data_IF_554503131174
#
_entry.id   IF_554503131174
#
_cell.length_a   1.000
_cell.length_b   1.000
_cell.length_c   1.000
_cell.angle_alpha   90.00
_cell.angle_beta   90.00
_cell.angle_gamma   90.00
#
_symmetry.space_group_name_H-M   'P 1'
#
loop_
_entity.id
_entity.type
_entity.pdbx_description
1 polymer ?
#
# COMPACT_ATOMS: atom_id res chain seq x y z
N UNK A 1 11.98 -15.46 -0.65
CA UNK A 1 10.44 -15.46 -0.86
C UNK A 1 10.18 -16.74 -1.95
N UNK A 2 8.69 -16.97 -0.84
CA UNK A 2 8.21 -17.62 -2.09
C UNK A 2 6.81 -17.76 -2.78
N UNK A 3 6.29 -17.81 -3.92
CA UNK A 3 4.61 -17.28 -4.20
C UNK A 3 4.78 -18.67 -4.80
N UNK A 4 3.34 -19.14 -3.96
CA UNK A 4 2.28 -19.82 -4.54
C UNK A 4 1.21 -19.44 -4.89
N UNK A 5 0.60 -19.94 -5.90
CA UNK A 5 -0.90 -19.42 -7.07
C UNK A 5 -1.20 -20.88 -6.36
N UNK A 6 -2.84 -20.67 -5.45
CA UNK A 6 -3.48 -21.61 -4.92
C UNK A 6 -4.54 -21.89 -6.32
N UNK A 7 -5.13 -20.84 -6.55
CA UNK A 7 -6.55 -20.87 -7.01
C UNK A 7 -6.35 -19.46 -8.09
N UNK A 8 -7.45 -19.59 -8.84
CA UNK A 8 -7.84 -18.43 -9.92
C UNK A 8 -9.50 -18.34 -10.24
N UNK A 9 -9.68 -17.05 -9.99
CA UNK A 9 -11.69 -17.27 -10.28
C UNK A 9 -11.56 -17.40 -11.87
N UNK A 10 -12.95 -18.12 -12.35
CA UNK A 10 -13.06 -18.48 -13.34
C UNK A 10 -13.62 -17.82 -14.55
N UNK A 11 -14.07 -17.07 -13.74
CA UNK A 11 -14.82 -15.71 -14.59
C UNK A 11 -13.82 -14.12 -14.87
N UNK A 12 -12.55 -14.21 -14.20
CA UNK A 12 -12.25 -13.16 -13.81
C UNK A 12 -10.13 -13.43 -13.77
N UNK A 13 -9.41 -12.42 -14.11
CA UNK A 13 -8.23 -12.76 -13.62
C UNK A 13 -8.05 -12.60 -12.13
N UNK A 14 -8.94 -12.28 -11.16
CA UNK A 14 -8.20 -13.02 -9.73
C UNK A 14 -7.50 -13.89 -9.14
N UNK A 15 -6.30 -14.02 -8.26
CA UNK A 15 -6.06 -15.05 -8.43
C UNK A 15 -6.11 -14.97 -6.34
N UNK A 16 -6.05 -16.02 -5.53
CA UNK A 16 -5.18 -16.77 -4.22
C UNK A 16 -3.99 -17.12 -4.35
N UNK A 17 -3.34 -17.07 -3.24
CA UNK A 17 -1.77 -17.25 -3.13
C UNK A 17 -1.56 -17.31 -2.18
N UNK A 18 -0.19 -17.74 -1.95
CA UNK A 18 0.84 -17.10 -0.79
C UNK A 18 1.87 -16.55 -0.71
N UNK A 19 2.48 -15.95 -0.30
CA UNK A 19 3.82 -15.27 0.00
C UNK A 19 4.53 -15.86 1.03
N UNK A 20 5.98 -16.26 1.02
CA UNK A 20 6.46 -16.75 2.37
C UNK A 20 7.32 -16.23 2.41
N UNK A 21 7.87 -14.99 3.27
CA UNK A 21 9.23 -14.23 4.06
C UNK A 21 9.81 -15.01 4.97
N UNK A 22 10.71 -14.91 5.61
CA UNK A 22 11.28 -14.90 6.95
C UNK A 22 10.68 -14.45 8.08
N UNK A 23 9.63 -13.44 8.06
CA UNK A 23 9.15 -13.11 8.88
C UNK A 23 7.26 -13.74 9.21
N UNK A 24 7.52 -14.65 7.97
CA UNK A 24 6.13 -15.78 7.86
C UNK A 24 5.62 -15.84 6.48
N UNK A 25 4.32 -15.97 6.68
CA UNK A 25 2.97 -16.44 5.26
C UNK A 25 2.52 -15.00 5.16
N UNK A 26 1.94 -14.69 4.28
CA UNK A 26 1.44 -13.59 3.32
C UNK A 26 0.47 -14.18 2.66
N UNK A 27 -0.60 -14.09 3.11
CA UNK A 27 -1.93 -14.51 2.58
C UNK A 27 -2.83 -13.46 1.60
N UNK A 28 -2.65 -13.57 -0.01
CA UNK A 28 -3.28 -12.54 -1.15
C UNK A 28 -4.61 -13.04 -1.55
N UNK A 29 -5.40 -12.16 -2.05
CA UNK A 29 -5.00 -10.86 -2.05
C UNK A 29 -5.11 -10.41 -0.81
N UNK A 30 -3.88 -8.73 -0.51
CA UNK A 30 -4.18 -8.75 0.59
C UNK A 30 -3.83 -6.98 0.27
N UNK A 31 -4.52 -6.31 1.81
CA UNK A 31 -4.08 -5.16 2.15
C UNK A 31 -3.16 -4.50 3.51
N UNK A 32 -2.66 -3.75 2.94
CA UNK A 32 -1.14 -3.21 3.79
C UNK A 32 -1.52 -2.51 4.43
N UNK A 33 -1.90 -1.70 5.93
CA UNK A 33 -1.81 -1.09 6.36
C UNK A 33 -0.66 -0.15 6.91
N UNK A 34 -0.71 1.30 6.23
CA UNK A 34 0.51 2.08 6.27
C UNK A 34 0.73 2.48 7.85
N UNK A 35 1.53 2.30 8.10
CA UNK A 35 2.86 2.32 8.98
C UNK A 35 3.89 3.78 8.89
N UNK A 36 3.50 5.05 8.58
CA UNK A 36 4.21 5.80 8.05
C UNK A 36 5.66 6.17 8.87
N UNK A 37 5.49 6.60 9.87
CA UNK A 37 7.32 6.58 10.82
C UNK A 37 6.80 5.50 11.57
N UNK A 38 6.68 4.24 11.48
CA UNK A 38 7.08 2.73 12.09
C UNK A 38 5.91 2.71 13.30
N UNK A 39 4.70 3.47 12.51
CA UNK A 39 3.16 3.04 13.62
C UNK A 39 2.25 3.12 12.55
N UNK A 40 1.79 2.52 12.39
CA UNK A 40 -0.22 2.54 11.85
C UNK A 40 -0.72 3.79 12.88
N UNK A 41 -1.20 5.05 12.14
CA UNK A 41 -2.00 5.72 13.17
C UNK A 41 -3.09 5.75 14.04
N UNK A 42 -2.83 5.80 15.12
CA UNK A 42 -4.45 5.81 16.32
C UNK A 42 -4.50 4.34 16.56
N UNK A 43 -3.75 3.22 16.37
CA UNK A 43 -3.65 2.08 16.53
C UNK A 43 -2.15 1.36 17.40
N UNK A 44 -2.49 1.14 18.77
CA UNK A 44 -1.69 0.25 19.28
C UNK A 44 -1.32 -0.91 18.57
N UNK A 45 0.06 -1.40 18.46
CA UNK A 45 0.55 -2.45 18.03
C UNK A 45 0.10 -4.21 18.57
N UNK A 46 -0.81 -4.30 19.79
CA UNK A 46 -1.39 -5.24 20.08
C UNK A 46 -2.97 -5.31 19.56
N UNK A 47 -3.98 -3.98 19.60
CA UNK A 47 -4.86 -4.08 18.54
C UNK A 47 -4.57 -4.26 17.18
N UNK A 48 -3.25 -3.81 16.39
CA UNK A 48 -3.39 -4.40 15.27
C UNK A 48 -2.89 -5.80 14.77
N UNK A 49 -2.14 -6.37 16.11
CA UNK A 49 -1.71 -7.49 16.04
C UNK A 49 -3.27 -8.53 15.92
N UNK A 50 -3.78 -8.27 17.29
CA UNK A 50 -5.13 -9.40 17.47
C UNK A 50 -6.44 -9.07 17.06
N UNK A 51 -6.99 -7.97 16.97
CA UNK A 51 -7.84 -7.41 16.06
C UNK A 51 -7.93 -7.26 14.57
N UNK A 52 -7.14 -6.22 14.22
CA UNK A 52 -6.96 -6.43 12.35
C UNK A 52 -6.28 -7.04 11.98
N UNK A 53 -5.20 -7.96 12.74
CA UNK A 53 -4.60 -9.17 11.48
C UNK A 53 -3.90 -9.09 10.95
N UNK A 54 -3.40 -7.83 10.26
CA UNK A 54 -2.54 -8.01 8.71
C UNK A 54 -1.29 -8.80 8.80
N UNK A 55 -0.84 -9.80 7.82
CA UNK A 55 0.34 -10.08 7.54
C UNK A 55 1.28 -9.80 7.02
N UNK A 56 0.97 -8.55 7.07
CA UNK A 56 2.25 -7.79 5.87
C UNK A 56 1.65 -5.76 6.72
N UNK A 57 2.34 -4.81 7.16
CA UNK A 57 2.33 -3.99 7.02
C UNK A 57 3.08 -3.17 6.13
N UNK A 58 3.15 -1.71 5.82
CA UNK A 58 4.01 -0.59 4.96
C UNK A 58 4.88 0.17 6.09
N UNK A 59 6.19 0.50 5.86
CA UNK A 59 6.69 1.40 6.19
C UNK A 59 7.25 2.51 4.92
N UNK A 60 7.46 3.84 5.36
CA UNK A 60 7.99 4.69 4.59
C UNK A 60 9.21 4.77 4.59
N UNK A 61 10.30 4.82 3.69
CA UNK A 61 11.72 5.09 3.61
C UNK A 61 11.50 6.19 4.09
N UNK A 62 11.13 7.04 2.83
CA UNK A 62 11.69 8.70 3.05
C UNK A 62 11.65 8.89 4.08
N UNK A 63 10.38 8.97 5.58
CA UNK A 63 9.99 9.35 6.45
C UNK A 63 11.02 8.70 7.89
N UNK A 64 10.90 7.47 7.52
CA UNK A 64 12.44 6.92 8.48
C UNK A 64 13.62 7.41 8.36
N UNK A 65 14.14 7.37 6.80
CA UNK A 65 15.06 8.13 6.78
C UNK A 65 15.34 9.19 7.54
N UNK A 66 14.46 10.39 7.44
CA UNK A 66 14.39 11.66 8.23
C UNK A 66 14.28 11.43 9.58
N UNK A 67 13.74 10.45 10.38
CA UNK A 67 13.57 10.40 11.70
C UNK A 67 12.88 8.52 11.60
N UNK A 68 13.00 8.14 12.97
CA UNK A 68 14.11 8.37 13.72
C UNK A 68 15.77 8.53 12.92
N UNK A 69 15.99 8.32 11.61
CA UNK A 69 16.90 7.90 11.13
C UNK A 69 17.95 6.93 10.74
N UNK A 70 18.64 6.40 9.94
CA UNK A 70 18.87 4.86 9.85
C UNK A 70 20.00 4.43 10.85
N UNK A 71 20.70 5.40 11.30
CA UNK A 71 21.44 4.98 12.67
C UNK A 71 20.71 4.54 13.75
N UNK A 72 20.27 5.11 14.05
CA UNK A 72 19.61 4.34 15.22
C UNK A 72 17.81 3.72 14.55
N UNK A 73 17.81 3.19 13.84
CA UNK A 73 17.54 1.79 13.72
C UNK A 73 17.75 0.76 13.31
N UNK A 74 19.19 1.12 12.55
CA UNK A 74 20.14 -0.29 12.95
C UNK A 74 20.94 -0.02 14.12
N UNK A 75 20.78 0.54 14.89
CA UNK A 75 21.16 0.40 16.28
C UNK A 75 19.63 -0.36 17.49
N UNK A 76 19.04 -0.58 16.53
CA UNK A 76 17.75 -1.03 17.43
C UNK A 76 17.44 -2.49 16.71
N UNK A 77 18.47 -2.80 15.89
CA UNK A 77 18.28 -4.17 15.04
C UNK A 77 17.43 -4.05 14.43
N UNK A 78 17.27 -3.23 13.45
CA UNK A 78 16.08 -3.15 12.44
C UNK A 78 15.01 -2.39 12.82
N UNK A 79 13.76 -2.04 12.05
CA UNK A 79 12.48 -1.27 12.09
C UNK A 79 11.49 -2.66 12.64
N UNK A 80 11.58 -4.34 12.60
CA UNK A 80 11.12 -5.00 13.00
C UNK A 80 11.03 -4.75 15.42
N UNK A 81 12.65 -5.05 15.19
CA UNK A 81 12.65 -4.83 16.84
C UNK A 81 12.52 -3.25 17.29
N UNK A 82 12.63 -2.17 16.49
CA UNK A 82 12.30 -0.48 16.82
C UNK A 82 10.63 -0.35 17.29
N UNK A 83 10.16 -1.05 16.48
CA UNK A 83 8.71 -1.02 16.72
C UNK A 83 7.74 -2.13 17.15
N UNK A 84 8.69 -3.09 17.80
CA UNK A 84 8.08 -4.28 18.13
C UNK A 84 6.94 -5.24 17.20
N UNK A 85 7.33 -4.94 15.97
CA UNK A 85 7.19 -6.10 15.33
C UNK A 85 7.53 -7.13 14.43
N UNK A 86 6.59 -8.50 14.68
CA UNK A 86 6.94 -9.42 14.50
C UNK A 86 6.50 -10.23 13.03
N UNK A 87 5.92 -9.50 12.18
CA UNK A 87 5.20 -9.73 10.97
C UNK A 87 5.82 -9.20 9.77
N UNK A 88 5.59 -9.11 8.72
CA UNK A 88 6.16 -8.77 7.61
C UNK A 88 5.72 -7.27 7.59
N UNK A 89 7.03 -6.79 6.84
CA UNK A 89 7.10 -5.32 6.70
C UNK A 89 7.26 -5.09 5.22
N UNK A 90 7.11 -4.18 4.27
CA UNK A 90 7.35 -3.52 3.36
C UNK A 90 7.81 -2.41 3.22
N UNK A 91 8.58 -2.35 2.80
CA UNK A 91 9.20 -0.17 2.43
C UNK A 91 9.12 0.20 1.10
N UNK A 92 8.42 1.26 0.61
CA UNK A 92 8.21 1.72 -0.45
C UNK A 92 9.44 2.60 -0.71
N UNK A 93 9.43 2.71 -1.96
CA UNK A 93 11.10 3.33 -2.77
C UNK A 93 11.21 4.79 -1.44
N UNK A 94 10.53 5.42 -1.18
CA UNK A 94 10.71 7.02 -1.09
C UNK A 94 10.35 8.01 -2.07
N UNK A 95 10.27 7.78 -3.16
CA UNK A 95 10.31 8.35 -4.35
C UNK A 95 8.71 9.04 -4.63
N UNK A 96 8.16 8.66 -3.79
CA UNK A 96 6.46 9.59 -4.19
C UNK A 96 6.56 10.84 -3.08
N UNK A 97 6.89 10.43 -1.96
CA UNK A 97 7.23 11.03 -0.74
C UNK A 97 8.42 12.74 -1.20
N UNK A 98 9.22 12.48 -1.85
CA UNK A 98 10.28 12.89 -2.40
C UNK A 98 9.51 14.35 -3.43
N UNK A 99 8.34 13.41 -4.22
CA UNK A 99 7.45 14.04 -5.27
C UNK A 99 6.78 15.01 -4.46
N UNK A 100 5.89 14.43 -3.36
CA UNK A 100 4.94 14.99 -2.92
C UNK A 100 4.91 16.13 -1.83
N UNK A 101 5.98 15.69 -0.78
CA UNK A 101 6.20 16.74 0.08
C UNK A 101 7.41 17.32 0.37
N UNK A 102 8.11 17.28 -0.66
CA UNK A 102 9.26 18.72 -1.15
C UNK A 102 9.14 19.32 -1.88
N UNK A 103 8.98 20.28 -1.43
CA UNK A 103 8.78 22.27 -1.87
C UNK A 103 9.50 22.40 -3.26
N UNK A 104 10.65 21.96 -2.76
CA UNK A 104 12.02 21.98 -4.04
C UNK A 104 12.74 20.58 -3.91
N UNK A 105 12.53 19.94 -5.15
CA UNK A 105 13.41 19.37 -5.72
C UNK A 105 14.04 19.22 -7.08
N UNK A 106 15.12 18.67 -7.42
CA UNK A 106 15.84 18.70 -8.88
C UNK A 106 15.93 17.21 -8.96
N UNK A 107 15.58 16.55 -9.92
CA UNK A 107 15.43 15.45 -10.53
C UNK A 107 16.74 15.41 -11.37
N UNK A 108 17.33 14.46 -11.58
CA UNK A 108 18.34 14.31 -12.51
C UNK A 108 18.95 12.32 -12.65
N UNK A 109 19.39 12.35 -13.74
CA UNK A 109 19.86 10.97 -13.70
C UNK A 109 21.02 10.30 -12.76
N UNK A 110 21.23 11.39 -12.06
CA UNK A 110 22.22 10.83 -10.64
C UNK A 110 21.11 10.41 -9.42
N UNK A 111 20.16 11.04 -9.99
CA UNK A 111 19.60 10.56 -8.57
C UNK A 111 18.17 12.55 -7.93
N UNK A 112 17.78 12.41 -7.23
CA UNK A 112 16.78 13.43 -6.60
C UNK A 112 17.15 13.79 -5.12
N UNK A 113 17.93 15.06 -5.04
CA UNK A 113 17.92 16.82 -4.70
C UNK A 113 16.89 17.02 -4.21
N UNK A 114 16.64 17.20 -2.62
CA UNK A 114 15.44 17.40 -2.40
C UNK A 114 15.68 18.17 -0.90
N UNK A 115 14.71 18.76 -0.69
CA UNK A 115 14.53 19.64 0.68
C UNK A 115 13.61 19.25 2.22
N UNK A 116 14.24 18.57 2.83
CA UNK A 116 13.65 17.76 4.07
C UNK A 116 12.40 19.19 4.33
N UNK A 117 11.27 18.11 4.50
CA UNK A 117 9.95 19.09 5.46
C UNK A 117 9.57 19.27 6.72
N UNK A 118 10.79 18.81 7.49
CA UNK A 118 10.74 18.91 8.90
C UNK A 118 12.05 19.76 9.20
N UNK A 119 13.16 20.18 8.64
CA UNK A 119 13.91 21.26 9.12
C UNK A 119 14.68 21.94 8.28
N UNK A 120 14.08 21.64 7.06
CA UNK A 120 14.41 22.31 5.56
C UNK A 120 15.88 21.78 5.19
N UNK A 121 16.67 20.70 6.00
CA UNK A 121 18.13 20.43 5.24
C UNK A 121 17.74 19.34 4.15
N UNK A 122 18.94 20.22 3.13
CA UNK A 122 19.44 19.33 1.94
C UNK A 122 19.43 17.73 1.71
N UNK A 123 19.01 17.46 1.48
CA UNK A 123 19.76 15.34 1.36
C UNK A 123 19.57 15.09 -0.61
N UNK A 124 20.14 13.96 -0.74
CA UNK A 124 20.47 13.42 -2.05
C UNK A 124 19.88 11.92 -1.89
N UNK A 125 18.80 11.50 -2.64
CA UNK A 125 18.55 10.10 -2.71
C UNK A 125 18.85 9.62 -4.45
N UNK A 126 19.84 8.76 -3.96
CA UNK A 126 19.94 8.05 -5.53
C UNK A 126 19.28 6.17 -5.77
N UNK A 127 19.70 5.79 -7.19
CA UNK A 127 19.22 4.30 -6.70
C UNK A 127 20.14 3.52 -5.35
N UNK A 128 21.24 3.81 -5.14
CA UNK A 128 22.42 3.07 -4.45
C UNK A 128 21.85 3.69 -3.00
N UNK A 129 22.08 4.60 -2.72
CA UNK A 129 21.73 5.12 -1.27
C UNK A 129 20.52 5.01 -0.58
N UNK A 130 18.98 4.80 -1.60
CA UNK A 130 18.12 4.23 -1.39
C UNK A 130 17.77 2.32 -0.96
N UNK A 131 18.80 2.04 -1.51
CA UNK A 131 18.86 0.51 -1.44
C UNK A 131 19.13 0.69 -0.33
N UNK A 132 20.55 0.76 0.55
CA UNK A 132 21.15 1.01 1.97
C UNK A 132 19.85 1.58 3.00
N UNK A 133 19.76 2.93 2.57
CA UNK A 133 18.61 3.15 3.20
C UNK A 133 17.65 2.06 3.68
N UNK A 134 17.05 1.33 3.07
CA UNK A 134 16.01 0.14 2.84
C UNK A 134 16.75 -1.08 3.51
N UNK A 135 18.10 -1.12 3.18
CA UNK A 135 18.75 -2.28 4.07
C UNK A 135 18.79 -2.08 5.46
N UNK A 136 19.30 -0.87 5.40
CA UNK A 136 19.02 -0.32 7.90
C UNK A 136 18.06 -0.50 8.02
N UNK A 137 16.60 0.14 6.94
CA UNK A 137 15.40 -0.13 7.77
C UNK A 137 15.23 -1.65 8.17
N UNK A 138 15.44 -2.39 6.83
CA UNK A 138 15.61 -4.19 7.10
C UNK A 138 13.96 -4.64 7.31
N UNK A 139 13.20 -4.08 6.45
CA UNK A 139 11.56 -4.84 5.96
C UNK A 139 11.83 -5.94 4.79
N UNK A 140 10.97 -6.59 4.79
CA UNK A 140 11.20 -7.94 4.15
C UNK A 140 11.02 -8.16 2.55
N UNK A 141 10.15 -6.89 2.06
CA UNK A 141 10.07 -6.27 0.95
C UNK A 141 10.70 -5.44 0.59
N UNK A 142 11.56 -4.89 -0.05
CA UNK A 142 12.13 -3.25 -0.67
C UNK A 142 11.68 -3.37 -2.00
N UNK A 143 11.86 -1.61 -2.20
CA UNK A 143 11.23 -1.59 -3.54
C UNK A 143 12.49 -0.68 -4.27
N UNK A 144 12.23 -0.77 -5.47
CA UNK A 144 13.00 0.14 -6.47
C UNK A 144 13.16 1.33 -6.36
N UNK A 145 14.07 2.45 -6.57
CA UNK A 145 13.80 3.99 -6.04
C UNK A 145 13.20 3.97 -7.15
N UNK A 146 12.30 5.13 -8.06
CA UNK A 146 11.34 5.43 -9.00
C UNK A 146 11.09 6.28 -9.04
N UNK A 147 10.77 7.27 -10.12
CA UNK A 147 9.94 8.50 -10.14
C UNK A 147 8.44 8.51 -10.65
N UNK A 148 7.71 8.83 -9.58
CA UNK A 148 6.38 8.74 -10.19
C UNK A 148 5.73 10.28 -10.38
N UNK A 149 5.41 10.47 -11.82
CA UNK A 149 5.21 11.51 -13.01
C UNK A 149 4.03 11.99 -12.09
N UNK A 150 3.41 13.21 -11.99
CA UNK A 150 2.31 13.75 -11.90
C UNK A 150 1.09 13.38 -12.82
N UNK A 151 0.06 13.71 -12.44
CA UNK A 151 -1.09 13.17 -12.91
C UNK A 151 -2.04 14.79 -13.36
N UNK A 152 -2.47 15.29 -14.29
CA UNK A 152 -2.25 15.13 -15.79
C UNK A 152 -0.75 15.11 -16.29
N UNK A 153 0.22 14.22 -16.90
CA UNK A 153 1.52 14.39 -17.27
C UNK A 153 1.68 13.99 -18.81
N UNK A 154 2.83 15.41 -19.24
CA UNK A 154 3.29 14.85 -20.85
C UNK A 154 3.46 13.72 -21.06
N UNK A 155 3.24 12.94 -22.10
CA UNK A 155 3.57 12.06 -22.75
C UNK A 155 5.47 12.06 -23.38
N UNK A 156 6.22 12.99 -23.54
CA UNK A 156 7.39 12.68 -23.54
C UNK A 156 8.19 13.03 -22.96
N UNK A 157 7.74 13.37 -20.91
CA UNK A 157 7.76 13.49 -19.77
C UNK A 157 8.15 12.33 -19.46
N UNK A 158 6.41 11.52 -19.04
CA UNK A 158 5.93 9.96 -18.51
C UNK A 158 7.12 9.15 -19.68
N UNK A 159 7.44 9.41 -20.65
CA UNK A 159 8.72 8.50 -21.38
C UNK A 159 10.01 8.65 -21.03
N UNK A 160 10.48 10.07 -20.68
CA UNK A 160 11.78 10.23 -19.91
C UNK A 160 11.96 9.68 -18.59
N UNK A 161 11.14 9.65 -18.19
CA UNK A 161 10.76 9.23 -16.41
C UNK A 161 10.66 7.82 -16.48
N UNK A 162 9.92 7.19 -17.07
CA UNK A 162 9.88 5.80 -16.96
C UNK A 162 11.11 5.27 -17.72
N UNK A 163 11.86 5.63 -18.74
CA UNK A 163 13.30 5.22 -19.19
C UNK A 163 14.52 5.30 -17.88
N UNK A 164 14.16 6.44 -17.25
CA UNK A 164 15.66 6.94 -15.88
C UNK A 164 14.76 6.35 -14.92
N UNK A 165 13.76 5.50 -14.91
CA UNK A 165 13.22 4.76 -13.63
C UNK A 165 13.70 3.56 -14.05
N UNK A 166 13.83 2.69 -15.09
CA UNK A 166 14.53 1.82 -15.99
C UNK A 166 15.96 1.92 -15.67
N UNK A 167 16.90 2.98 -15.71
CA UNK A 167 18.34 2.95 -15.53
C UNK A 167 18.79 3.15 -13.74
N UNK A 168 17.61 3.63 -13.17
CA UNK A 168 17.73 3.81 -12.01
C UNK A 168 17.50 2.10 -11.07
N UNK A 169 16.10 1.37 -11.88
CA UNK A 169 16.64 -0.09 -11.22
C UNK A 169 17.41 -0.56 -11.89
N UNK A 170 18.37 -0.83 -13.18
CA UNK A 170 19.50 -1.70 -13.12
C UNK A 170 21.04 -1.12 -12.12
N UNK A 171 20.69 -0.06 -11.74
CA UNK A 171 21.86 0.56 -10.31
C UNK A 171 21.31 -0.01 -9.07
N UNK A 172 20.08 -0.21 -8.84
CA UNK A 172 19.36 -0.38 -7.89
C UNK A 172 20.06 -1.80 -7.53
N UNK A 173 19.70 -2.90 -8.73
CA UNK A 173 20.36 -4.37 -8.61
C UNK A 173 21.48 -4.62 -9.08
N UNK A 174 22.52 -3.90 -8.94
CA UNK A 174 23.53 -4.19 -9.43
C UNK A 174 23.91 -3.74 -7.37
N UNK A 175 23.64 -2.97 -7.45
CA UNK A 175 24.25 -2.45 -5.63
C UNK A 175 23.99 -3.43 -4.95
N UNK A 176 22.45 -3.71 -5.14
CA UNK A 176 22.12 -4.96 -4.04
C UNK A 176 22.54 -6.64 -4.36
N UNK A 177 23.41 -6.77 -5.56
CA UNK A 177 24.05 -7.79 -5.55
C UNK A 177 25.21 -7.41 -4.90
N UNK A 178 26.14 -6.48 -4.69
CA UNK A 178 27.58 -6.10 -4.08
C UNK A 178 27.09 -6.02 -2.40
N UNK A 179 26.03 -5.26 -2.04
CA UNK A 179 25.65 -5.22 -0.44
C UNK A 179 24.97 -6.51 -0.03
N UNK A 180 25.67 -7.24 1.00
CA UNK A 180 25.09 -7.72 1.75
C UNK A 180 23.69 -7.48 3.01
N UNK A 181 22.63 -8.68 3.17
CA UNK A 181 22.04 -8.02 4.17
C UNK A 181 21.92 -7.31 5.47
N UNK A 182 21.95 -6.80 6.20
CA UNK A 182 22.62 -6.22 7.49
C UNK A 182 22.11 -6.54 8.49
N UNK A 183 21.06 -7.78 8.45
CA UNK A 183 20.26 -8.56 9.63
C UNK A 183 20.33 -10.19 9.36
N UNK A 184 19.68 -10.77 10.26
CA UNK A 184 19.62 -12.33 9.49
C UNK A 184 18.55 -13.06 9.19
N UNK A 185 17.93 -11.79 7.80
CA UNK A 185 16.96 -12.32 7.45
C UNK A 185 17.16 -12.12 5.93
N UNK A 186 16.61 -12.70 5.03
CA UNK A 186 16.43 -12.36 3.68
C UNK A 186 15.64 -10.71 3.20
N UNK A 187 15.80 -10.20 2.32
CA UNK A 187 14.97 -8.67 2.02
C UNK A 187 14.85 -9.27 0.13
N UNK A 188 13.43 -9.39 0.33
CA UNK A 188 13.23 -9.18 -1.48
C UNK A 188 13.30 -8.06 -2.12
N UNK A 189 13.47 -7.89 -3.47
CA UNK A 189 13.49 -6.94 -4.06
C UNK A 189 12.32 -6.62 -5.15
N UNK A 190 11.73 -5.52 -4.97
CA UNK A 190 10.33 -5.46 -6.17
C UNK A 190 10.79 -4.04 -7.16
N UNK A 191 10.94 -4.60 -8.50
CA UNK A 191 10.60 -3.41 -9.47
C UNK A 191 9.46 -2.90 -9.44
N UNK A 192 9.13 -1.50 -9.72
CA UNK A 192 8.05 -0.94 -10.39
C UNK A 192 8.07 -0.53 -11.71
N UNK A 193 7.11 -0.93 -12.67
CA UNK A 193 6.26 -0.57 -13.40
C UNK A 193 5.55 0.46 -13.69
N UNK A 194 6.54 1.86 -14.39
CA UNK A 194 6.25 3.27 -14.55
C UNK A 194 5.27 3.56 -16.10
N UNK A 195 4.99 4.44 -16.54
CA UNK A 195 4.28 5.04 -18.01
C UNK A 195 3.14 5.84 -17.75
N UNK A 196 2.79 6.35 -16.58
CA UNK A 196 1.76 7.18 -15.88
C UNK A 196 0.44 6.25 -16.91
N UNK A 197 -0.48 7.75 -17.83
CA UNK A 197 -1.46 6.96 -18.57
C UNK A 197 -1.23 6.42 -19.68
N UNK A 198 -0.58 5.87 -20.11
CA UNK A 198 0.21 6.24 -21.26
C UNK A 198 0.07 4.62 -21.81
N UNK A 199 -0.59 3.39 -22.14
CA UNK A 199 -0.80 2.67 -22.53
C UNK A 199 0.43 1.72 -23.38
N UNK A 200 1.05 2.48 -24.12
CA UNK A 200 2.10 2.06 -25.14
C UNK A 200 3.85 2.01 -23.59
N UNK A 201 3.62 3.23 -23.17
CA UNK A 201 4.58 2.80 -22.18
C UNK A 201 4.50 2.43 -20.76
N UNK A 202 3.05 1.85 -20.59
CA UNK A 202 3.07 0.99 -19.77
C UNK A 202 3.36 -0.61 -20.23
N UNK A 203 2.86 -0.82 -21.43
CA UNK A 203 3.49 -2.18 -22.17
C UNK A 203 4.66 -2.09 -22.13
N UNK A 204 5.43 -1.12 -22.64
CA UNK A 204 7.20 -1.34 -22.36
C UNK A 204 7.69 -1.08 -21.43
N UNK A 205 7.03 -0.45 -20.42
CA UNK A 205 7.81 -0.57 -19.21
C UNK A 205 7.63 -2.36 -18.47
N UNK A 206 5.91 -2.69 -18.62
CA UNK A 206 5.99 -3.96 -18.16
C UNK A 206 6.66 -5.42 -18.97
N UNK A 207 6.83 -4.83 -19.79
CA UNK A 207 8.13 -5.74 -20.51
C UNK A 207 9.50 -5.69 -19.90
N UNK A 208 9.70 -4.62 -19.92
CA UNK A 208 11.12 -4.48 -19.13
C UNK A 208 11.18 -5.10 -17.55
N UNK A 209 10.41 -4.62 -17.28
CA UNK A 209 10.28 -5.33 -15.28
C UNK A 209 9.92 -6.70 -15.74
N UNK A 210 9.43 -6.95 -16.57
CA UNK A 210 9.25 -8.49 -16.23
C UNK A 210 10.53 -9.80 -16.51
N UNK A 211 11.12 -8.88 -17.82
CA UNK A 211 12.63 -9.47 -17.89
C UNK A 211 13.56 -9.07 -17.13
N UNK A 212 13.33 -8.55 -16.14
CA UNK A 212 14.28 -7.83 -15.20
C UNK A 212 14.37 -9.40 -14.44
N UNK A 213 13.34 -10.01 -13.93
CA UNK A 213 13.59 -11.57 -13.39
C UNK A 213 13.63 -11.53 -11.95
N UNK A 214 12.98 -10.16 -11.42
CA UNK A 214 12.77 -10.16 -9.88
C UNK A 214 11.50 -10.97 -9.22
N UNK A 215 11.67 -11.37 -8.07
CA UNK A 215 11.20 -12.64 -7.72
C UNK A 215 9.29 -11.68 -7.34
N UNK A 216 9.23 -10.72 -7.41
CA UNK A 216 8.02 -9.71 -7.26
C UNK A 216 8.05 -8.74 -8.11
N UNK A 217 6.77 -7.64 -8.56
CA UNK A 217 6.83 -6.76 -9.05
C UNK A 217 5.67 -5.86 -8.80
N UNK A 218 5.83 -4.36 -8.77
CA UNK A 218 4.93 -3.56 -8.23
C UNK A 218 4.19 -2.57 -9.53
N UNK A 219 3.30 -1.98 -9.32
CA UNK A 219 2.66 -1.09 -10.66
C UNK A 219 2.46 -0.07 -9.66
N UNK A 220 2.93 1.23 -9.53
CA UNK A 220 2.89 2.83 -9.59
C UNK A 220 2.80 3.57 -10.49
N UNK A 221 3.04 4.60 -10.14
CA UNK A 221 2.25 6.17 -10.99
C UNK A 221 1.07 5.84 -11.77
N UNK A 222 0.18 5.37 -10.90
CA UNK A 222 -1.50 5.57 -10.50
C UNK A 222 -1.66 5.79 -9.15
N UNK A 223 -2.69 6.63 -9.69
CA UNK A 223 -3.77 6.71 -7.96
C UNK A 223 -2.82 8.00 -7.65
N UNK A 224 -3.11 8.85 -8.49
CA UNK A 224 -2.27 10.38 -8.60
C UNK A 224 -3.28 11.15 -8.94
N UNK A 225 -4.29 10.72 -9.38
CA UNK A 225 -5.63 11.95 -9.37
C UNK A 225 -6.21 11.73 -10.75
N UNK A 226 -5.75 10.59 -11.84
CA UNK A 226 -6.54 9.63 -12.75
C UNK A 226 -7.89 9.38 -12.44
N UNK A 227 -9.08 9.44 -13.11
CA UNK A 227 -10.13 8.90 -13.07
C UNK A 227 -10.23 7.22 -13.11
N UNK A 228 -11.20 6.49 -11.93
CA UNK A 228 -10.96 5.10 -12.30
C UNK A 228 -10.86 4.36 -13.18
N UNK A 229 -11.18 4.45 -14.37
CA UNK A 229 -11.79 3.77 -15.57
C UNK A 229 -10.32 3.78 -16.13
N UNK A 230 -9.40 5.12 -16.05
CA UNK A 230 -7.91 4.88 -16.54
C UNK A 230 -7.36 4.22 -15.71
N UNK A 231 -7.16 4.54 -14.60
CA UNK A 231 -6.23 3.60 -13.15
C UNK A 231 -6.80 1.76 -14.12
N UNK A 232 -7.52 1.40 -14.09
CA UNK A 232 -8.47 0.14 -14.50
C UNK A 232 -7.69 -0.45 -15.80
N UNK A 233 -7.70 0.32 -16.50
CA UNK A 233 -7.69 0.43 -18.07
C UNK A 233 -5.66 -0.14 -17.91
N UNK A 234 -4.96 0.92 -17.38
CA UNK A 234 -3.50 0.96 -16.95
C UNK A 234 -3.02 -0.70 -16.11
N UNK A 235 -3.88 -0.43 -15.36
CA UNK A 235 -3.66 -2.04 -14.53
C UNK A 235 -3.63 -3.03 -15.61
N UNK A 236 -5.16 -3.71 -16.67
CA UNK A 236 -5.46 -4.25 -17.08
C UNK A 236 -3.68 -4.71 -17.87
N UNK A 237 -3.67 -3.56 -19.02
CA UNK A 237 -2.87 -3.56 -19.83
C UNK A 237 -0.79 -4.06 -19.05
N UNK A 238 -0.92 -3.81 -17.65
CA UNK A 238 0.20 -4.13 -16.72
C UNK A 238 0.27 -5.94 -16.78
N UNK A 239 -1.07 -6.51 -16.07
CA UNK A 239 -1.20 -7.57 -15.44
C UNK A 239 -1.60 -8.62 -16.66
N UNK A 240 -1.51 -8.28 -17.72
CA UNK A 240 -1.33 -9.32 -18.92
C UNK A 240 0.05 -9.17 -19.58
N UNK A 241 0.99 -8.52 -19.20
CA UNK A 241 2.72 -8.86 -19.11
C UNK A 241 3.38 -9.19 -18.06
N UNK A 242 2.63 -8.63 -16.78
CA UNK A 242 4.11 -9.19 -15.48
C UNK A 242 3.87 -10.74 -15.63
N UNK A 243 4.61 -11.72 -14.91
CA UNK A 243 4.32 -13.18 -14.79
C UNK A 243 3.19 -13.60 -13.77
N UNK A 244 2.51 -14.69 -14.22
CA UNK A 244 1.21 -15.11 -13.13
C UNK A 244 2.05 -15.75 -11.90
N UNK A 245 3.30 -16.30 -11.89
CA UNK A 245 4.50 -16.75 -10.97
C UNK A 245 4.87 -15.81 -10.17
N UNK A 246 4.62 -14.53 -10.04
CA UNK A 246 5.11 -13.61 -9.31
C UNK A 246 4.03 -12.62 -8.56
N UNK A 247 3.87 -12.07 -7.59
CA UNK A 247 3.01 -11.63 -6.51
C UNK A 247 3.28 -10.08 -7.42
N UNK A 248 1.82 -9.18 -7.64
CA UNK A 248 1.99 -7.89 -8.07
C UNK A 248 1.30 -7.00 -7.01
N UNK A 249 2.06 -5.97 -6.63
CA UNK A 249 1.95 -5.02 -5.69
C UNK A 249 1.16 -3.41 -7.04
N UNK A 250 -0.34 -3.02 -7.17
CA UNK A 250 -0.33 -2.18 -7.41
C UNK A 250 -0.36 -0.93 -5.72
N UNK A 251 0.58 -0.12 -5.85
CA UNK A 251 0.91 1.17 -5.17
C UNK A 251 -0.21 1.73 -4.76
N UNK A 252 -0.34 2.18 -3.82
CA UNK A 252 -1.21 3.60 -3.23
C UNK A 252 -2.65 3.38 -3.25
N UNK A 253 -3.37 2.22 -3.78
CA UNK A 253 -4.54 2.37 -4.09
C UNK A 253 -5.53 1.59 -3.21
N UNK A 254 -6.50 2.02 -2.67
CA UNK A 254 -7.34 2.88 -2.90
C UNK A 254 -8.89 3.13 -1.67
N UNK A 255 -9.58 3.44 -2.82
CA UNK A 255 -11.07 2.80 -2.34
C UNK A 255 -11.51 1.39 -2.49
N UNK A 256 -12.57 0.61 -1.06
CA UNK A 256 -12.59 -0.45 -1.19
C UNK A 256 -13.11 -0.84 -2.71
N UNK A 257 -13.62 -0.59 -2.98
CA UNK A 257 -14.29 -0.71 -5.15
C UNK A 257 -13.36 -0.65 -5.34
N UNK A 258 -12.09 0.56 -5.62
CA UNK A 258 -10.90 0.17 -6.93
C UNK A 258 -10.22 -0.59 -6.01
N UNK A 259 -10.11 -1.81 -4.87
CA UNK A 259 -9.32 -2.75 -4.18
C UNK A 259 -10.35 -3.96 -5.03
N UNK A 260 -11.49 -4.34 -4.67
CA UNK A 260 -11.94 -5.17 -5.41
C UNK A 260 -11.76 -5.17 -6.90
N UNK A 261 -12.23 -4.06 -7.66
CA UNK A 261 -11.84 -3.99 -9.21
C UNK A 261 -10.20 -4.56 -10.12
N UNK A 262 -9.46 -4.05 -8.92
CA UNK A 262 -8.24 -4.66 -9.34
C UNK A 262 -7.50 -5.72 -8.54
N UNK A 263 -8.16 -6.46 -7.89
CA UNK A 263 -8.23 -7.95 -7.44
C UNK A 263 -8.81 -8.77 -8.85
N UNK A 264 -10.12 -8.11 -9.59
CA UNK A 264 -10.74 -8.52 -10.72
C UNK A 264 -9.42 -8.53 -11.83
N UNK A 265 -8.55 -7.80 -11.57
CA UNK A 265 -7.61 -7.71 -12.71
C UNK A 265 -5.96 -8.30 -12.29
N UNK A 266 -6.30 -9.18 -11.60
CA UNK A 266 -5.31 -9.90 -10.94
C UNK A 266 -3.85 -9.79 -10.49
N UNK A 267 -4.46 -8.19 -9.19
CA UNK A 267 -3.47 -7.61 -8.73
C UNK A 267 -3.59 -8.28 -7.12
N UNK A 268 -2.44 -8.68 -6.30
CA UNK A 268 -2.32 -9.32 -5.37
C UNK A 268 -2.04 -8.70 -4.24
N UNK A 269 -1.51 -7.24 -3.91
CA UNK A 269 -0.71 -6.55 -2.76
C UNK A 269 -1.59 -4.71 -2.89
N UNK A 270 -2.36 -4.27 -1.70
CA UNK A 270 -2.45 -3.16 -2.02
C UNK A 270 -2.09 -2.80 -1.16
N UNK A 271 -1.76 -1.30 -0.65
CA UNK A 271 -1.36 0.18 0.60
C UNK A 271 -2.33 0.80 0.06
N UNK A 272 -2.38 1.80 0.91
CA UNK A 272 -3.17 3.30 0.87
C UNK A 272 -3.23 3.57 2.62
N UNK A 273 -3.25 5.19 2.66
CA UNK A 273 -3.63 6.12 3.50
C UNK A 273 -4.89 6.02 3.88
N UNK A 274 -5.47 5.55 3.09
CA UNK A 274 -7.02 6.17 2.70
C UNK A 274 -7.98 5.82 4.23
N UNK A 275 -7.65 4.45 4.14
CA UNK A 275 -8.80 3.41 5.40
C UNK A 275 -8.18 4.29 6.69
N UNK A 276 -6.98 5.02 7.40
CA UNK A 276 -6.84 5.58 8.38
C UNK A 276 -6.50 6.87 8.24
N UNK A 277 -6.11 7.79 7.46
CA UNK A 277 -6.79 9.06 6.69
C UNK A 277 -8.23 9.54 7.44
N UNK A 278 -8.97 8.57 6.23
CA UNK A 278 -10.34 9.03 6.01
C UNK A 278 -11.18 8.96 7.93
N UNK A 279 -11.15 7.48 8.23
CA UNK A 279 -11.22 7.61 9.73
C UNK A 279 -10.95 8.65 10.69
N UNK A 280 -9.41 9.22 10.92
CA UNK A 280 -10.03 10.51 11.73
C UNK A 280 -10.59 11.86 10.71
N UNK A 281 -10.83 12.12 9.76
CA UNK A 281 -11.69 12.62 9.31
C UNK A 281 -13.65 12.34 9.47
N UNK A 282 -13.62 11.38 9.88
CA UNK A 282 -14.92 10.74 10.47
C UNK A 282 -15.40 10.04 8.79
N UNK A 283 -14.97 9.43 8.26
CA UNK A 283 -15.34 8.86 7.37
C UNK A 283 -15.33 7.45 7.73
N UNK A 284 -16.33 6.75 7.59
CA UNK A 284 -16.40 4.78 7.86
C UNK A 284 -16.91 4.13 6.65
N UNK A 285 -15.99 3.35 6.23
CA UNK A 285 -16.33 1.69 4.96
C UNK A 285 -17.56 1.04 5.87
N UNK A 286 -18.31 0.44 5.28
CA UNK A 286 -18.67 -0.38 5.83
C UNK A 286 -19.24 -1.22 4.20
N UNK A 287 -19.92 -2.53 4.91
CA UNK A 287 -20.20 -3.34 3.53
C UNK A 287 -21.71 -3.11 2.69
N UNK A 288 -22.03 -2.07 3.37
CA UNK A 288 -23.68 -1.15 2.58
C UNK A 288 -23.61 0.06 2.50
N UNK A 289 -21.81 0.39 2.77
CA UNK A 289 -21.86 1.98 2.10
C UNK A 289 -20.61 2.71 3.04
N UNK A 290 -20.39 4.01 3.12
CA UNK A 290 -19.96 4.87 4.14
C UNK A 290 -20.64 5.73 4.22
N UNK A 291 -20.27 6.18 5.58
CA UNK A 291 -20.62 6.57 6.73
C UNK A 291 -19.66 7.91 6.68
N UNK A 292 -20.64 9.05 7.20
CA UNK A 292 -19.81 10.66 7.72
C UNK A 292 -20.71 10.14 9.27
N UNK A 293 -19.74 10.13 10.02
CA UNK A 293 -20.20 9.99 11.12
C UNK A 293 -20.43 11.12 12.22
N UNK A 294 -19.95 12.55 11.11
CA UNK A 294 -19.88 14.03 11.40
C UNK A 294 -21.55 14.31 10.95
N UNK A 295 -22.37 13.41 10.55
CA UNK A 295 -23.50 14.08 9.93
C UNK A 295 -24.34 14.10 10.85
N UNK A 296 -25.34 15.25 11.53
CA UNK A 296 -26.27 15.07 12.48
C UNK A 296 -27.40 14.24 12.37
N UNK A 297 -27.65 13.38 11.85
CA UNK A 297 -28.85 12.51 11.68
C UNK A 297 -28.09 10.98 12.83
N UNK A 298 -26.72 11.15 12.96
CA UNK A 298 -25.96 10.02 13.95
C UNK A 298 -26.15 11.02 15.35
N UNK A 299 -27.23 11.67 15.74
CA UNK A 299 -27.00 12.72 16.90
C UNK A 299 -27.07 11.70 18.18
N UNK A 300 -28.28 11.00 17.56
CA UNK A 300 -29.67 9.89 18.27
C UNK A 300 -29.47 8.38 17.69
N UNK A 301 -28.79 8.13 16.84
CA UNK A 301 -28.73 6.85 16.54
C UNK A 301 -27.61 5.69 17.54
N UNK A 302 -28.39 5.17 18.34
CA UNK A 302 -27.75 4.37 19.54
C UNK A 302 -27.69 2.98 18.93
N UNK A 303 -27.62 2.57 17.65
CA UNK A 303 -27.16 1.21 17.10
C UNK A 303 -25.49 1.52 17.14
N UNK A 304 -25.00 -0.20 17.00
CA UNK A 304 -23.74 -0.06 16.30
C UNK A 304 -23.17 0.51 15.53
N UNK A 305 -21.74 0.37 15.30
CA UNK A 305 -20.99 0.98 14.41
C UNK A 305 -21.28 0.29 13.02
N UNK A 306 -20.80 -0.65 13.38
CA UNK A 306 -21.28 -1.66 12.15
C UNK A 306 -22.02 -3.02 12.84
N UNK A 307 -23.17 -3.57 12.24
CA UNK A 307 -23.80 -4.66 12.70
C UNK A 307 -23.15 -6.00 12.32
N UNK A 308 -22.36 -6.17 11.04
CA UNK A 308 -21.32 -7.04 10.84
C UNK A 308 -20.68 -7.55 11.38
N UNK A 309 -19.76 -6.40 12.97
CA UNK A 309 -19.36 -7.07 14.06
C UNK A 309 -17.45 -7.45 13.32
N UNK A 310 -17.27 -6.74 12.70
CA UNK A 310 -15.45 -7.19 12.20
C UNK A 310 -14.39 -7.05 12.86
N UNK A 311 -15.00 -5.58 13.75
CA UNK A 311 -13.94 -5.48 15.03
C UNK A 311 -14.74 -5.27 16.36
N UNK A 312 -13.95 -5.13 17.57
CA UNK A 312 -14.88 -5.14 18.51
C UNK A 312 -15.33 -3.97 19.15
N UNK A 313 -14.60 -3.08 18.31
CA UNK A 313 -15.12 -1.44 18.19
C UNK A 313 -15.89 -1.33 17.82
N UNK A 314 -17.38 -2.18 17.08
CA UNK A 314 -18.04 -1.91 16.07
C UNK A 314 -19.39 -2.61 16.92
N UNK A 315 -19.40 -2.69 17.96
CA UNK A 315 -20.57 -3.51 19.02
C UNK A 315 -20.24 -2.85 19.91
N UNK A 316 -19.03 -2.57 20.51
CA UNK A 316 -19.10 -1.87 21.91
C UNK A 316 -19.57 -0.21 21.97
N UNK A 317 -19.18 0.38 20.78
CA UNK A 317 -19.66 1.68 20.75
C UNK A 317 -21.12 2.00 19.76
N UNK A 318 -21.62 3.38 20.05
CA UNK A 318 -22.77 3.49 18.94
C UNK A 318 -22.60 4.73 18.21
N UNK A 319 -22.93 4.61 16.91
CA UNK A 319 -22.84 5.56 16.26
C UNK A 319 -22.99 7.01 16.40
N UNK A 320 -24.33 7.23 17.72
CA UNK A 320 -24.42 8.85 18.95
C UNK A 320 -22.74 9.21 19.08
N UNK A 321 -22.50 7.89 19.97
CA UNK A 321 -21.34 8.32 20.95
C UNK A 321 -20.14 8.43 20.03
N UNK A 322 -20.04 7.72 19.11
CA UNK A 322 -19.01 8.32 18.37
C UNK A 322 -18.72 9.16 17.26
N UNK A 323 -20.05 9.97 16.75
CA UNK A 323 -20.31 11.44 16.14
C UNK A 323 -20.08 12.73 17.96
N UNK A 324 -20.49 12.18 19.12
CA UNK A 324 -20.42 13.19 19.67
C UNK A 324 -18.59 13.54 20.53
N UNK A 325 -18.21 12.07 19.90
CA UNK A 325 -16.40 12.09 19.90
C UNK A 325 -15.54 13.09 18.78
N UNK A 326 -16.06 12.92 18.12
CA UNK A 326 -15.96 13.55 16.70
C UNK A 326 -16.40 15.41 16.56
N UNK A 327 -17.54 15.29 17.44
CA UNK A 327 -18.20 17.14 17.71
C UNK A 327 -17.12 17.53 18.45
N UNK A 328 -16.49 16.99 19.80
CA UNK A 328 -15.65 17.48 20.79
C UNK A 328 -14.21 17.04 20.22
N UNK A 329 -13.51 16.76 19.19
CA UNK A 329 -12.99 16.62 18.62
C UNK A 329 -11.52 15.51 19.82
N UNK A 330 -12.35 14.77 20.31
CA UNK A 330 -11.59 13.33 21.12
C UNK A 330 -10.67 12.78 20.21
N UNK A 331 -9.68 11.88 21.14
CA UNK A 331 -8.44 10.95 20.56
C UNK A 331 -9.55 9.80 20.44
N UNK A 332 -9.82 9.12 21.28
CA UNK A 332 -10.59 8.10 21.15
C UNK A 332 -11.66 7.95 19.73
N UNK A 333 -12.58 9.21 19.30
CA UNK A 333 -13.44 8.95 18.02
C UNK A 333 -12.13 8.54 17.34
N UNK A 334 -11.56 9.22 16.69
CA UNK A 334 -10.45 9.17 15.83
C UNK A 334 -9.67 7.23 15.82
N UNK A 335 -9.49 7.08 17.04
CA UNK A 335 -8.76 5.70 17.08
C UNK A 335 -10.02 4.41 16.92
N UNK A 336 -11.44 4.71 17.67
CA UNK A 336 -12.30 3.57 16.84
C UNK A 336 -12.48 3.80 15.46
N UNK A 337 -12.71 4.92 14.90
CA UNK A 337 -12.68 5.13 13.45
C UNK A 337 -11.59 4.43 12.92
N UNK A 338 -10.31 4.55 13.37
CA UNK A 338 -8.97 3.51 12.40
C UNK A 338 -9.38 2.20 12.53
N UNK A 339 -9.78 1.69 13.73
CA UNK A 339 -9.69 0.26 13.71
C UNK A 339 -10.59 -0.28 13.29
N UNK A 340 -11.83 0.06 13.15
CA UNK A 340 -13.50 0.03 12.50
C UNK A 340 -12.56 -0.25 10.96
N UNK A 341 -12.41 1.16 10.35
CA UNK A 341 -11.92 1.22 8.98
C UNK A 341 -10.56 -0.22 8.56
N UNK A 342 -9.67 -0.16 9.38
CA UNK A 342 -8.56 -1.09 9.25
C UNK A 342 -9.00 -2.20 8.93
N UNK A 343 -9.74 -2.77 9.97
CA UNK A 343 -10.86 -4.34 10.01
C UNK A 343 -11.79 -3.96 8.97
N UNK A 344 -12.22 -3.54 8.62
CA UNK A 344 -13.35 -3.42 7.42
C UNK A 344 -11.92 -4.03 5.83
N UNK A 345 -11.22 -2.92 5.78
CA UNK A 345 -10.44 -3.39 4.90
C UNK A 345 -9.57 -4.73 4.59
N UNK A 346 -9.36 -5.04 5.95
CA UNK A 346 -8.17 -6.16 5.86
C UNK A 346 -9.37 -7.99 5.58
N UNK A 347 -10.94 -7.41 6.18
CA UNK A 347 -11.87 -8.19 6.55
C UNK A 347 -12.15 -8.16 4.62
N UNK A 348 -12.26 -7.34 3.87
CA UNK A 348 -12.84 -7.08 2.65
C UNK A 348 -11.79 -7.93 1.46
N UNK A 349 -10.69 -7.59 1.81
CA UNK A 349 -9.49 -9.03 0.84
C UNK A 349 -9.60 -10.19 1.17
N UNK A 350 -9.44 -10.31 2.49
CA UNK A 350 -10.17 -11.91 2.74
C UNK A 350 -10.98 -12.48 2.80
N UNK A 351 -12.80 -11.84 2.48
CA UNK A 351 -13.48 -12.47 1.79
C UNK A 351 -13.47 -12.49 0.77
N UNK A 352 -12.83 -11.18 -0.56
CA UNK A 352 -12.67 -11.83 -1.72
C UNK A 352 -11.43 -12.87 -1.65
N UNK A 353 -10.24 -13.25 -1.15
CA UNK A 353 -9.87 -14.74 -1.05
C UNK A 353 -10.44 -15.62 -1.17
N UNK A 354 -11.47 -15.83 -0.50
CA UNK A 354 -12.42 -17.20 0.43
C UNK A 354 -13.06 -16.93 -0.99
N UNK A 355 -13.90 -15.93 -1.79
CA UNK A 355 -14.64 -16.27 -2.96
C UNK A 355 -13.81 -16.23 -4.22
N UNK A 356 -12.40 -15.85 -4.18
CA UNK A 356 -11.82 -17.07 -5.06
C UNK A 356 -10.93 -18.08 -4.71
N UNK A 357 -11.03 -19.05 -3.87
CA UNK A 357 -10.86 -20.14 -3.87
C UNK A 357 -12.24 -20.98 -4.00
N UNK A 358 -13.29 -20.28 -3.64
CA UNK A 358 -14.68 -20.61 -3.66
C UNK A 358 -15.32 -20.94 -5.18
N UNK A 359 -14.62 -20.35 -5.89
CA UNK A 359 -14.57 -19.94 -7.57
C UNK A 359 -15.98 -18.60 -7.92
N UNK A 360 -16.38 -18.23 -7.07
CA UNK A 360 -17.64 -17.34 -7.23
C UNK A 360 -17.06 -16.14 -7.00
N UNK A 361 -15.74 -15.43 -7.14
CA UNK A 361 -15.47 -14.31 -6.78
C UNK A 361 -16.73 -13.06 -7.38
N UNK A 362 -16.31 -13.33 -8.66
CA UNK A 362 -16.71 -12.26 -9.70
C UNK A 362 -18.40 -12.14 -9.52
N UNK A 363 -19.09 -13.05 -8.82
CA UNK A 363 -20.46 -12.84 -8.68
C UNK A 363 -20.43 -12.12 -7.45
N UNK A 364 -19.80 -12.34 -6.56
CA UNK A 364 -20.09 -11.70 -4.89
C UNK A 364 -18.98 -10.25 -5.23
N UNK A 365 -18.36 -9.83 -5.70
CA UNK A 365 -17.36 -8.66 -6.26
C UNK A 365 -18.80 -7.77 -7.02
N UNK A 366 -19.12 -8.07 -7.92
CA UNK A 366 -20.36 -7.19 -8.94
C UNK A 366 -22.00 -7.01 -7.63
N UNK A 367 -22.02 -7.62 -6.90
CA UNK A 367 -22.80 -7.34 -5.17
C UNK A 367 -22.12 -6.44 -4.60
N UNK A 368 -21.16 -6.60 -4.03
CA UNK A 368 -20.62 -6.26 -3.20
C UNK A 368 -19.96 -4.53 -3.08
N UNK A 369 -19.87 -4.38 -5.04
CA UNK A 369 -19.32 -2.73 -5.41
C UNK A 369 -20.74 -1.92 -5.61
N UNK A 370 -21.75 -2.47 -5.83
CA UNK A 370 -23.14 -2.19 -5.95
C UNK A 370 -23.74 -1.62 -4.54
N UNK A 371 -23.22 -2.38 -3.03
CA UNK A 371 -23.71 -1.65 -2.39
C UNK A 371 -22.90 -0.93 -1.41
N UNK A 372 -21.63 -1.04 -1.29
CA UNK A 372 -20.45 -0.48 -1.06
C UNK A 372 -20.28 1.18 -2.02
N UNK A 373 -20.63 1.65 -3.24
CA UNK A 373 -21.32 2.94 -3.47
C UNK A 373 -22.02 3.93 -3.11
N UNK A 374 -22.74 3.17 -1.89
CA UNK A 374 -23.77 3.66 -0.92
C UNK A 374 -23.01 4.50 -0.62
N UNK A 375 -24.22 6.05 -0.32
CA UNK A 375 -23.68 7.00 0.90
C UNK A 375 -24.66 6.79 1.86
N UNK A 376 -24.36 6.22 3.25
CA UNK A 376 -25.42 6.25 4.14
C UNK A 376 -25.71 7.16 4.85
#
# INVERSE_FOLDING_TARGET
MKFDLLAKDPQSKARAATLTTDHGVIETPIFMPVGTVGTVKGVHQRELKEEINPDIILGNTYHLYLRPKTEILEKAGGLHKFMNWDRNILTDSGGYQVYSLSGRRKIKEEGVKFKSHIDGSYHMFTPENVMEIQRSIGADIIMAFDECTPYPCDYNYAKRSMHMTHRWLKRCMTHLEKTPFKYDYEQTFFPIVQGSTFKDLRRQSAEYIANAGAPGNAIGGLSVGEPAEELYAMTEVVTEILPEDKPRYLMGVGTPINILENIALGVDMFDCVMPTRNARNGMLFTAHGSINIKNKKWEDDFSAIDEMNITWVDTEYSKAYLRHLFSVNELLGKQIATIHNLGFYLWLVREARKHILAGDFTTWKNQMVKQMDKRL
#
